data_IF_772893476224
#
_entry.id   IF_772893476224
#
_cell.length_a   1.000
_cell.length_b   1.000
_cell.length_c   1.000
_cell.angle_alpha   90.00
_cell.angle_beta   90.00
_cell.angle_gamma   90.00
#
_symmetry.space_group_name_H-M   'P 1'
#
loop_
_entity.id
_entity.type
_entity.pdbx_description
1 polymer ?
#
# COMPACT_ATOMS: atom_id res chain seq x y z
N UNK A 1 6.28 -15.07 18.23
CA UNK A 1 6.16 -14.23 19.73
C UNK A 1 6.12 -15.26 20.98
N UNK A 2 5.55 -16.26 21.30
CA UNK A 2 5.21 -17.02 21.38
C UNK A 2 6.83 -17.64 22.56
N UNK A 3 7.90 -17.47 21.85
CA UNK A 3 8.94 -17.48 22.85
C UNK A 3 8.98 -16.67 23.86
N UNK A 4 9.28 -14.93 23.53
CA UNK A 4 9.23 -14.08 24.13
C UNK A 4 7.82 -14.40 25.51
N UNK A 5 6.94 -14.34 25.27
CA UNK A 5 5.88 -14.93 26.17
C UNK A 5 5.15 -16.02 26.92
N UNK A 6 6.70 -17.14 26.70
CA UNK A 6 6.39 -18.08 27.08
C UNK A 6 5.27 -19.60 27.04
N UNK A 7 4.54 -19.11 25.56
CA UNK A 7 3.56 -19.45 25.62
C UNK A 7 4.06 -20.88 24.23
N UNK A 8 2.87 -21.54 24.14
CA UNK A 8 3.10 -22.76 22.98
C UNK A 8 2.66 -22.55 21.52
N UNK A 9 3.10 -22.31 20.31
CA UNK A 9 2.82 -22.23 19.28
C UNK A 9 1.29 -22.56 19.34
N UNK A 10 0.83 -21.23 18.64
CA UNK A 10 -0.64 -21.15 18.27
C UNK A 10 -0.97 -21.75 16.93
N UNK A 11 -0.08 -21.88 15.92
CA UNK A 11 -0.57 -22.84 14.84
C UNK A 11 1.19 -23.29 14.50
N UNK A 12 0.45 -24.75 13.52
CA UNK A 12 1.92 -24.76 12.27
C UNK A 12 3.00 -23.74 11.78
N UNK A 13 2.62 -22.70 11.31
CA UNK A 13 3.35 -21.81 11.52
C UNK A 13 3.93 -20.78 11.85
N UNK A 14 3.80 -20.75 13.00
CA UNK A 14 4.22 -19.95 14.38
C UNK A 14 5.43 -21.37 15.33
N UNK A 15 5.02 -22.51 14.46
CA UNK A 15 6.28 -23.73 15.19
C UNK A 15 7.35 -23.70 14.41
N UNK A 16 7.14 -23.17 12.78
CA UNK A 16 8.27 -23.09 11.56
C UNK A 16 8.39 -21.77 11.39
N UNK A 17 8.22 -21.09 12.35
CA UNK A 17 8.35 -19.50 12.25
C UNK A 17 10.15 -19.69 12.34
N UNK A 18 10.82 -19.20 11.80
CA UNK A 18 12.48 -18.11 12.40
C UNK A 18 12.23 -17.10 13.85
N UNK A 19 12.88 -17.45 14.72
CA UNK A 19 12.80 -16.76 15.91
C UNK A 19 13.67 -15.56 15.86
N UNK A 20 12.88 -14.73 16.53
CA UNK A 20 13.73 -13.29 16.32
C UNK A 20 14.97 -13.09 17.52
N UNK A 21 15.30 -13.96 17.90
CA UNK A 21 16.47 -13.86 18.86
C UNK A 21 17.91 -12.89 18.65
N UNK A 22 17.97 -13.17 17.32
CA UNK A 22 18.72 -12.27 16.74
C UNK A 22 18.54 -11.06 16.58
N UNK A 23 17.28 -10.28 17.16
CA UNK A 23 17.35 -9.17 16.67
C UNK A 23 16.97 -8.15 18.10
N UNK A 24 17.44 -8.78 19.04
CA UNK A 24 17.40 -8.28 20.58
C UNK A 24 18.78 -8.69 21.25
N UNK A 25 19.22 -8.08 22.58
CA UNK A 25 20.30 -8.10 22.61
C UNK A 25 19.85 -7.93 24.18
N UNK A 26 20.57 -8.51 25.47
CA UNK A 26 20.21 -8.38 26.67
C UNK A 26 20.19 -7.58 27.40
N UNK A 27 19.26 -7.21 28.37
CA UNK A 27 19.55 -5.50 28.81
C UNK A 27 20.76 -5.42 29.51
N UNK A 28 21.81 -6.22 29.30
CA UNK A 28 23.21 -5.89 30.04
C UNK A 28 24.06 -5.62 29.18
N UNK A 29 24.51 -5.87 27.66
CA UNK A 29 24.91 -5.99 26.76
C UNK A 29 25.08 -4.71 25.74
N UNK A 30 25.80 -4.40 25.55
CA UNK A 30 25.67 -2.93 24.97
C UNK A 30 25.70 -3.31 23.09
N UNK A 31 25.21 -3.19 22.21
CA UNK A 31 24.74 -3.64 20.87
C UNK A 31 26.22 -3.55 20.42
N UNK A 32 27.25 -4.49 19.86
CA UNK A 32 27.65 -4.62 19.23
C UNK A 32 28.15 -3.65 17.61
N UNK A 33 27.77 -2.52 17.78
CA UNK A 33 27.74 -1.82 16.44
C UNK A 33 29.71 -1.79 16.00
N UNK A 34 30.04 -2.20 14.87
CA UNK A 34 31.22 -1.64 14.35
C UNK A 34 31.26 -0.42 13.20
N UNK A 35 30.07 0.43 13.53
CA UNK A 35 30.43 1.40 12.84
C UNK A 35 28.91 2.40 13.50
N UNK A 36 29.03 4.07 13.72
CA UNK A 36 28.60 5.15 14.00
C UNK A 36 26.98 4.72 12.87
N UNK A 37 25.93 5.03 13.14
CA UNK A 37 25.06 4.95 12.25
C UNK A 37 25.06 6.65 12.58
N UNK A 38 25.42 7.29 11.12
CA UNK A 38 24.90 8.48 10.59
C UNK A 38 23.29 8.69 10.21
N UNK A 39 22.61 9.81 11.02
CA UNK A 39 21.33 10.00 10.93
C UNK A 39 20.94 10.17 8.96
N UNK A 40 19.95 9.81 8.00
CA UNK A 40 19.87 10.34 7.23
C UNK A 40 18.40 11.06 7.28
N UNK A 41 18.90 12.43 6.93
CA UNK A 41 18.03 13.19 6.86
C UNK A 41 17.09 13.26 5.39
N UNK A 42 15.82 12.63 5.54
CA UNK A 42 15.43 13.20 4.48
C UNK A 42 15.54 14.07 3.43
N UNK A 43 15.90 13.71 2.26
CA UNK A 43 15.76 14.69 0.87
C UNK A 43 14.64 15.65 0.93
N UNK A 44 13.28 14.85 1.62
CA UNK A 44 11.87 15.75 0.96
C UNK A 44 11.53 16.46 2.43
N UNK A 45 10.85 17.84 2.51
CA UNK A 45 10.45 18.18 3.43
C UNK A 45 9.15 17.45 4.13
N UNK A 46 9.05 17.51 4.93
CA UNK A 46 8.09 16.39 5.78
C UNK A 46 6.54 16.92 6.19
N UNK A 47 6.81 17.92 5.56
CA UNK A 47 5.46 18.99 5.40
C UNK A 47 4.71 19.68 3.82
N UNK A 48 5.23 18.59 3.44
CA UNK A 48 5.26 18.63 1.57
C UNK A 48 3.84 18.06 2.12
N UNK A 49 3.04 18.87 0.97
CA UNK A 49 1.53 18.62 0.36
C UNK A 49 1.21 19.15 -1.14
N UNK A 50 -0.01 18.03 -1.51
CA UNK A 50 -0.41 18.30 -3.00
C UNK A 50 -0.55 19.65 -3.05
N UNK A 51 -0.56 20.49 -4.29
CA UNK A 51 -0.81 21.74 -4.39
C UNK A 51 -1.77 21.97 -5.17
N UNK A 52 -2.35 22.77 -5.60
CA UNK A 52 -3.31 23.06 -6.84
C UNK A 52 -2.99 22.90 -8.29
N UNK A 53 -2.47 22.46 -8.26
CA UNK A 53 -1.52 22.11 -9.32
C UNK A 53 -1.22 20.91 -9.94
N UNK A 54 -0.89 19.60 -8.47
CA UNK A 54 -1.19 18.52 -8.51
C UNK A 54 -2.25 17.59 -9.31
N UNK A 55 -1.90 16.77 -10.16
CA UNK A 55 -2.39 16.05 -11.21
C UNK A 55 -4.15 15.52 -10.27
N UNK A 56 -5.25 15.96 -11.10
CA UNK A 56 -6.56 15.06 -10.04
C UNK A 56 -6.86 15.82 -9.61
N UNK A 57 -6.86 17.29 -8.91
CA UNK A 57 -7.42 17.91 -7.72
C UNK A 57 -8.85 18.15 -7.76
N UNK A 58 -9.05 18.37 -8.59
CA UNK A 58 -10.76 18.43 -9.17
C UNK A 58 -11.32 17.28 -8.54
N UNK A 59 -10.73 15.80 -8.76
CA UNK A 59 -11.57 14.59 -9.09
C UNK A 59 -11.11 14.05 -7.25
N UNK A 60 -10.28 14.43 -6.81
CA UNK A 60 -9.29 14.12 -5.33
C UNK A 60 -9.90 15.04 -4.55
N UNK A 61 -10.89 16.19 -4.50
CA UNK A 61 -11.36 16.92 -3.59
C UNK A 61 -13.20 16.60 -3.68
N UNK A 62 -13.75 15.16 -4.45
CA UNK A 62 -14.74 14.94 -4.38
C UNK A 62 -14.45 14.05 -3.66
N UNK A 63 -13.35 13.43 -3.81
CA UNK A 63 -13.64 11.74 -2.84
C UNK A 63 -13.64 12.27 -1.32
N UNK A 64 -14.70 11.18 -0.73
CA UNK A 64 -15.26 10.91 0.64
C UNK A 64 -13.65 9.90 1.10
N UNK A 65 -13.22 10.86 1.59
CA UNK A 65 -11.58 10.14 2.62
C UNK A 65 -12.02 10.63 4.53
N UNK A 66 -13.53 10.56 4.64
CA UNK A 66 -13.83 10.77 6.20
C UNK A 66 -13.82 9.54 7.33
N UNK A 67 -13.90 8.61 6.22
CA UNK A 67 -13.24 7.19 7.02
C UNK A 67 -12.75 6.20 6.26
N UNK A 68 -11.75 5.35 6.98
CA UNK A 68 -10.84 4.32 6.23
C UNK A 68 -11.88 3.62 5.11
N UNK A 69 -11.31 3.31 3.90
CA UNK A 69 -11.68 2.63 2.42
C UNK A 69 -13.12 2.52 2.12
N UNK A 70 -13.83 4.60 2.47
CA UNK A 70 -14.92 4.72 1.83
C UNK A 70 -14.35 5.15 0.28
N UNK A 71 -13.53 6.23 -0.01
CA UNK A 71 -12.77 6.35 -1.54
C UNK A 71 -13.06 5.51 -2.73
N UNK A 72 -13.79 5.52 -3.59
CA UNK A 72 -13.82 4.49 -4.68
C UNK A 72 -12.22 4.23 -4.85
N UNK A 73 -12.19 2.89 -4.86
CA UNK A 73 -10.57 2.24 -5.28
C UNK A 73 -9.92 2.81 -6.28
N UNK A 74 -10.69 2.56 -7.76
CA UNK A 74 -9.87 2.82 -8.81
C UNK A 74 -9.89 4.46 -9.38
N UNK A 75 -10.47 5.69 -9.24
CA UNK A 75 -10.66 6.83 -9.51
C UNK A 75 -9.58 7.04 -8.46
N UNK A 76 -9.40 6.59 -7.32
CA UNK A 76 -8.31 6.48 -6.12
C UNK A 76 -6.86 6.24 -6.60
N UNK A 77 -6.87 5.02 -6.96
CA UNK A 77 -5.24 4.75 -7.74
C UNK A 77 -4.79 5.49 -8.59
N UNK A 78 -5.90 6.10 -9.57
CA UNK A 78 -5.53 6.65 -11.46
C UNK A 78 -5.03 7.85 -10.70
N UNK A 79 -6.09 8.77 -9.72
CA UNK A 79 -5.09 10.36 -9.50
C UNK A 79 -3.75 9.48 -8.48
N UNK A 80 -3.49 9.05 -7.69
CA UNK A 80 -2.33 8.77 -7.03
C UNK A 80 -0.96 8.34 -8.01
N UNK A 81 -1.49 7.22 -8.84
CA UNK A 81 -0.79 6.67 -10.37
C UNK A 81 0.16 7.97 -11.20
N UNK A 82 -0.86 8.58 -11.58
CA UNK A 82 -0.53 9.84 -12.67
C UNK A 82 0.48 11.20 -12.00
N UNK A 83 -0.20 11.04 -10.50
CA UNK A 83 0.93 11.96 -9.51
C UNK A 83 2.54 12.07 -9.32
N UNK A 84 2.39 10.27 -9.08
CA UNK A 84 3.72 9.94 -8.84
C UNK A 84 4.80 9.50 -10.35
N UNK A 85 3.95 8.64 -11.02
CA UNK A 85 4.62 8.41 -12.32
C UNK A 85 4.53 9.36 -13.61
N UNK A 86 3.53 10.30 -13.24
CA UNK A 86 3.43 11.65 -14.18
C UNK A 86 1.82 10.91 -15.20
N UNK A 87 1.14 12.34 -15.94
CA UNK A 87 0.34 12.56 -16.08
C UNK A 87 -0.12 11.26 -17.37
N UNK A 88 1.22 11.24 -18.17
CA UNK A 88 1.08 10.70 -19.36
C UNK A 88 1.52 8.82 -19.48
N UNK A 89 1.82 8.25 -18.43
CA UNK A 89 2.11 7.19 -17.73
C UNK A 89 0.96 5.84 -17.66
N UNK A 90 0.78 5.28 -18.13
CA UNK A 90 -0.40 4.39 -18.46
C UNK A 90 -0.53 3.61 -16.93
N UNK A 91 -1.79 3.54 -16.43
CA UNK A 91 -1.81 2.50 -14.93
C UNK A 91 -2.29 1.43 -15.51
N UNK A 92 -1.31 0.53 -14.54
CA UNK A 92 -1.49 -1.04 -14.92
C UNK A 92 -2.81 -1.67 -14.83
N UNK A 93 -3.20 -2.34 -15.93
CA UNK A 93 -4.96 -3.15 -15.55
C UNK A 93 -4.54 -3.61 -14.14
N UNK A 94 -5.83 -3.78 -13.45
CA UNK A 94 -6.18 -4.69 -11.99
C UNK A 94 -6.05 -6.03 -12.91
N UNK A 95 -5.50 -6.74 -11.86
CA UNK A 95 -4.82 -7.73 -11.75
C UNK A 95 -6.00 -9.19 -10.74
N UNK A 96 -6.68 -9.87 -11.78
CA UNK A 96 -7.71 -10.72 -10.78
C UNK A 96 -7.03 -11.99 -11.08
N UNK A 97 -7.30 -12.86 -9.90
CA UNK A 97 -6.48 -13.97 -9.99
C UNK A 97 -7.99 -15.19 -9.98
N UNK A 98 -9.50 -14.51 -10.63
CA UNK A 98 -10.64 -15.24 -10.34
C UNK A 98 -10.41 -15.32 -12.34
N UNK A 99 -10.87 -16.10 -12.86
CA UNK A 99 -11.42 -16.67 -14.49
C UNK A 99 -12.39 -15.41 -14.51
N UNK A 100 -12.71 -14.47 -14.98
CA UNK A 100 -14.17 -13.84 -15.28
C UNK A 100 -14.53 -14.77 -16.43
N UNK A 101 -15.36 -15.34 -16.76
CA UNK A 101 -15.76 -15.76 -18.37
C UNK A 101 -15.95 -14.53 -18.65
N UNK A 102 -16.20 -13.95 -19.72
CA UNK A 102 -16.52 -13.33 -20.19
C UNK A 102 -17.92 -13.57 -21.02
N UNK A 103 -19.11 -13.03 -20.64
CA UNK A 103 -20.14 -12.65 -21.39
C UNK A 103 -20.44 -11.75 -22.26
N UNK A 104 -20.72 -12.14 -23.95
CA UNK A 104 -20.95 -10.88 -24.69
C UNK A 104 -22.05 -9.86 -24.16
N UNK A 105 -21.60 -8.60 -24.15
CA UNK A 105 -22.85 -7.55 -23.97
C UNK A 105 -23.36 -7.62 -25.13
N UNK A 106 -24.59 -8.26 -24.52
CA UNK A 106 -26.01 -7.83 -26.07
C UNK A 106 -25.74 -6.04 -26.61
N UNK A 107 -25.50 -6.42 -27.93
CA UNK A 107 -26.10 -5.27 -28.68
C UNK A 107 -27.19 -4.81 -28.67
N UNK A 108 -27.41 -3.42 -27.83
CA UNK A 108 -28.83 -2.76 -27.82
C UNK A 108 -28.83 -2.11 -29.34
N UNK A 109 -29.35 -2.78 -30.42
CA UNK A 109 -29.58 -2.45 -31.31
C UNK A 109 -30.67 -1.44 -31.59
N UNK A 110 -30.78 -0.38 -32.11
CA UNK A 110 -31.75 0.96 -32.01
C UNK A 110 -33.12 -0.14 -32.67
N UNK A 111 -33.91 0.11 -32.23
CA UNK A 111 -35.37 0.15 -33.34
C UNK A 111 -36.30 1.19 -32.80
N UNK A 112 -36.56 2.25 -34.28
CA UNK A 112 -37.69 3.31 -34.40
C UNK A 112 -38.87 2.73 -34.22
N UNK A 113 -39.80 3.41 -33.45
CA UNK A 113 -41.39 3.68 -34.10
C UNK A 113 -41.69 4.45 -32.83
#
# INVERSE_FOLDING_TARGET
MELILGMRPLSQFDTRATPMGNAFIDLDEEPALDFEYSMITPEQPLDETNTRASYGVEQSLELDLSVEDRAAMQPFNRILWHDTKGADVPMPDPKFNCRLNASPQGTLAAEDD
#
